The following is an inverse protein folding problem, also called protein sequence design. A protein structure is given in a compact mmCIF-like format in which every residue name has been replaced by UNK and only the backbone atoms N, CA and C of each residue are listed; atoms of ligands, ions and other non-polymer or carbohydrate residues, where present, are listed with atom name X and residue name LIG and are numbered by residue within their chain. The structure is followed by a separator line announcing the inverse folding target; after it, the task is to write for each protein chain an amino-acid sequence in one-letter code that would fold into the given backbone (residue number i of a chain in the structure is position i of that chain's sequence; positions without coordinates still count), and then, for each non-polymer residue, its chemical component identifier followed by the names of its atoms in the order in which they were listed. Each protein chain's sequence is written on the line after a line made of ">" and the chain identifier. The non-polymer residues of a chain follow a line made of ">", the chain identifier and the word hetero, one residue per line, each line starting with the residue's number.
data_IF_190192151782
#
_entry.id   IF_190192151782
#
_cell.length_a   1.000
_cell.length_b   1.000
_cell.length_c   1.000
_cell.angle_alpha   90.00
_cell.angle_beta   90.00
_cell.angle_gamma   90.00
#
_symmetry.space_group_name_H-M   'P 1'
#
loop_
_entity.id
_entity.type
_entity.pdbx_description
1 polymer ?
#
# COMPACT_ATOMS: atom_id res chain seq x y z
N UNK A 1 -27.23 6.05 -92.34
CA UNK A 1 -26.02 6.08 -90.93
C UNK A 1 -27.02 6.33 -89.59
N UNK A 2 -27.12 4.72 -89.11
CA UNK A 2 -27.93 4.74 -87.82
C UNK A 2 -27.37 3.77 -86.97
N UNK A 3 -26.32 3.29 -87.44
CA UNK A 3 -25.45 1.98 -86.21
C UNK A 3 -24.47 2.94 -85.53
N UNK A 4 -24.21 4.15 -85.31
CA UNK A 4 -22.99 4.45 -84.39
C UNK A 4 -23.51 4.75 -82.75
N UNK A 5 -25.30 5.16 -82.77
CA UNK A 5 -25.47 5.20 -81.33
C UNK A 5 -25.69 4.39 -80.30
N UNK A 6 -25.94 2.99 -80.68
CA UNK A 6 -26.53 2.37 -80.02
C UNK A 6 -25.36 1.73 -79.64
N UNK A 7 -23.84 1.52 -80.11
CA UNK A 7 -22.76 1.23 -79.41
C UNK A 7 -22.25 1.74 -78.29
N UNK A 8 -22.36 3.02 -78.43
CA UNK A 8 -21.82 4.54 -77.45
C UNK A 8 -22.88 4.58 -75.90
N UNK A 9 -24.18 3.73 -76.49
CA UNK A 9 -24.94 3.62 -74.62
C UNK A 9 -24.97 2.53 -74.23
N UNK A 10 -24.45 1.69 -74.76
CA UNK A 10 -23.46 0.58 -74.01
C UNK A 10 -21.96 0.17 -73.31
N UNK A 11 -21.41 1.15 -73.85
CA UNK A 11 -20.19 1.54 -73.64
C UNK A 11 -20.54 2.43 -72.28
N UNK A 12 -21.01 3.39 -72.49
CA UNK A 12 -21.39 4.02 -71.08
C UNK A 12 -21.93 3.47 -69.74
N UNK A 13 -22.60 2.21 -70.00
CA UNK A 13 -22.66 1.71 -69.08
C UNK A 13 -22.06 0.50 -68.10
N UNK A 14 -20.97 0.14 -69.07
CA UNK A 14 -19.64 -0.32 -68.60
C UNK A 14 -18.91 0.16 -67.72
N UNK A 15 -18.54 1.91 -68.67
CA UNK A 15 -17.70 2.49 -67.73
C UNK A 15 -18.32 3.24 -66.47
N UNK A 16 -19.29 3.67 -66.35
CA UNK A 16 -20.41 4.00 -64.95
C UNK A 16 -19.89 2.49 -63.58
N UNK A 17 -20.03 1.51 -64.42
CA UNK A 17 -19.70 0.03 -63.73
C UNK A 17 -18.77 0.21 -62.95
N UNK A 18 -17.48 0.36 -64.09
CA UNK A 18 -16.13 0.45 -63.36
C UNK A 18 -16.01 1.41 -62.79
N UNK A 19 -16.26 3.07 -63.25
CA UNK A 19 -16.09 4.02 -62.07
C UNK A 19 -16.37 3.39 -60.68
N UNK A 20 -17.69 3.18 -60.30
CA UNK A 20 -18.08 3.16 -59.80
C UNK A 20 -16.91 1.72 -58.27
N UNK A 21 -16.83 0.80 -59.11
CA UNK A 21 -16.05 -0.18 -58.45
C UNK A 21 -15.08 0.52 -58.24
N UNK A 22 -14.05 1.00 -58.94
CA UNK A 22 -12.83 1.84 -58.64
C UNK A 22 -12.97 2.90 -57.80
N UNK A 23 -14.33 3.40 -57.54
CA UNK A 23 -14.17 4.18 -56.20
C UNK A 23 -14.51 3.53 -54.83
N UNK A 24 -15.28 2.46 -54.80
CA UNK A 24 -15.60 1.60 -53.61
C UNK A 24 -13.95 0.59 -53.59
N UNK A 25 -13.37 0.30 -54.50
CA UNK A 25 -11.96 -0.28 -54.17
C UNK A 25 -11.36 0.53 -53.65
N UNK A 26 -11.03 2.06 -54.06
CA UNK A 26 -10.21 3.22 -53.44
C UNK A 26 -10.62 3.56 -51.95
N UNK A 27 -12.35 3.44 -51.59
CA UNK A 27 -12.29 3.83 -50.63
C UNK A 27 -12.07 2.82 -49.69
N UNK A 28 -12.45 1.36 -50.12
CA UNK A 28 -12.16 0.20 -49.23
C UNK A 28 -10.77 0.48 -48.74
N UNK A 29 -9.85 0.21 -49.85
CA UNK A 29 -8.21 0.93 -48.87
C UNK A 29 -8.10 2.06 -48.46
N UNK A 30 -8.67 3.13 -48.96
CA UNK A 30 -8.62 4.61 -47.89
C UNK A 30 -9.30 4.30 -46.48
N UNK A 31 -10.15 3.24 -46.44
CA UNK A 31 -10.66 3.30 -45.02
C UNK A 31 -9.36 2.37 -44.17
N UNK A 32 -9.01 1.03 -45.05
CA UNK A 32 -8.42 0.47 -44.24
C UNK A 32 -6.88 0.99 -43.59
N UNK A 33 -6.30 1.97 -44.91
CA UNK A 33 -5.22 2.69 -44.32
C UNK A 33 -5.42 4.07 -43.73
N UNK A 34 -6.59 4.63 -43.45
CA UNK A 34 -7.02 5.29 -42.22
C UNK A 34 -7.13 4.13 -40.55
N UNK A 35 -7.36 3.98 -40.58
CA UNK A 35 -7.59 2.86 -39.49
C UNK A 35 -6.43 2.30 -39.27
N UNK A 36 -5.38 1.69 -40.25
CA UNK A 36 -4.08 1.23 -40.02
C UNK A 36 -3.02 2.17 -39.17
N UNK A 37 -2.98 3.42 -39.76
CA UNK A 37 -2.83 4.45 -39.22
C UNK A 37 -3.14 5.24 -38.35
N UNK A 38 -4.26 5.66 -37.81
CA UNK A 38 -4.74 6.17 -36.31
C UNK A 38 -4.87 5.23 -35.56
N UNK A 39 -4.98 3.78 -35.46
CA UNK A 39 -4.30 2.62 -34.54
C UNK A 39 -2.57 2.91 -34.64
N UNK A 40 -1.96 2.72 -35.26
CA UNK A 40 -0.84 2.87 -35.11
C UNK A 40 -0.51 4.04 -34.61
N UNK A 41 -0.70 5.02 -34.91
CA UNK A 41 -0.37 6.67 -34.42
C UNK A 41 -1.18 6.38 -32.32
N UNK A 42 -2.58 6.01 -32.54
CA UNK A 42 -2.71 5.94 -30.78
C UNK A 42 -1.84 5.05 -29.98
N UNK A 43 -1.25 3.95 -30.28
CA UNK A 43 -0.05 2.66 -30.01
C UNK A 43 0.81 3.73 -29.77
N UNK A 44 1.33 4.91 -31.07
CA UNK A 44 2.68 4.99 -30.51
C UNK A 44 2.94 5.93 -29.83
N UNK A 45 1.51 6.82 -29.47
CA UNK A 45 1.18 7.74 -28.63
C UNK A 45 1.21 7.28 -26.89
N UNK A 46 0.26 6.38 -26.90
CA UNK A 46 -0.09 5.33 -25.64
C UNK A 46 1.52 5.05 -24.78
N UNK A 47 2.48 4.39 -25.94
CA UNK A 47 3.91 3.95 -25.55
C UNK A 47 4.73 4.68 -25.13
N UNK A 48 4.39 6.00 -25.89
CA UNK A 48 5.26 7.26 -25.39
C UNK A 48 4.90 7.40 -24.06
N UNK A 49 3.56 7.62 -24.01
CA UNK A 49 3.15 8.66 -22.43
C UNK A 49 3.35 7.66 -21.92
N UNK A 50 2.96 6.11 -21.64
CA UNK A 50 3.44 5.65 -20.61
C UNK A 50 5.30 5.36 -20.11
N UNK A 51 5.91 5.59 -21.58
CA UNK A 51 7.14 5.69 -20.57
C UNK A 51 7.55 6.74 -20.59
N UNK A 52 7.24 8.22 -20.57
CA UNK A 52 6.77 9.43 -20.04
C UNK A 52 6.32 9.36 -18.08
N UNK A 53 5.43 8.72 -18.39
CA UNK A 53 4.81 8.32 -16.88
C UNK A 53 5.30 7.73 -16.40
N UNK A 54 6.53 5.87 -16.48
CA UNK A 54 7.66 6.03 -15.84
C UNK A 54 8.73 6.26 -15.65
N UNK A 55 9.31 7.31 -16.12
CA UNK A 55 10.24 8.21 -15.85
C UNK A 55 9.68 8.99 -14.92
N UNK A 56 8.59 9.71 -15.01
CA UNK A 56 8.40 10.37 -14.14
C UNK A 56 8.02 10.25 -13.02
N UNK A 57 7.69 8.88 -12.26
CA UNK A 57 7.44 8.21 -11.29
C UNK A 57 8.89 7.62 -11.24
N UNK A 58 9.75 7.24 -11.33
CA UNK A 58 11.07 7.40 -10.85
C UNK A 58 11.54 8.53 -10.80
N UNK A 59 12.01 9.59 -11.10
CA UNK A 59 12.01 10.82 -10.73
C UNK A 59 11.57 11.45 -9.43
N UNK A 60 10.09 11.44 -9.18
CA UNK A 60 9.65 11.49 -7.67
C UNK A 60 10.05 10.73 -7.31
N UNK A 61 10.38 9.05 -6.91
CA UNK A 61 11.02 8.12 -6.00
C UNK A 61 12.35 8.51 -5.90
N UNK A 62 13.03 9.24 -6.75
CA UNK A 62 14.74 9.32 -6.28
C UNK A 62 14.70 10.66 -5.93
N UNK A 63 13.74 11.74 -6.28
CA UNK A 63 14.09 13.21 -5.33
C UNK A 63 13.25 12.63 -4.49
N UNK A 64 12.51 12.07 -3.74
CA UNK A 64 11.92 11.64 -2.33
C UNK A 64 13.23 10.93 -1.53
N UNK A 65 13.85 9.97 -1.99
CA UNK A 65 15.06 9.62 -1.75
C UNK A 65 16.29 10.49 -1.13
N UNK A 66 16.41 11.64 -1.95
CA UNK A 66 16.89 12.47 -1.91
C UNK A 66 16.62 13.46 -0.88
N UNK A 67 15.23 13.81 -0.50
CA UNK A 67 14.37 14.58 0.77
C UNK A 67 14.87 13.78 1.76
N UNK A 68 14.55 12.61 1.71
CA UNK A 68 15.02 11.66 3.39
C UNK A 68 16.47 11.17 3.45
N UNK A 69 17.34 11.62 2.53
CA UNK A 69 18.49 11.69 2.99
C UNK A 69 19.23 12.80 3.29
N UNK A 70 18.25 14.17 3.01
CA UNK A 70 18.23 15.59 3.71
C UNK A 70 17.60 15.30 5.00
N UNK A 71 17.06 14.64 5.94
CA UNK A 71 16.55 14.34 6.79
C UNK A 71 17.65 14.47 8.02
N UNK A 72 18.42 14.02 8.46
CA UNK A 72 19.65 14.59 9.43
C UNK A 72 19.92 16.17 9.21
N UNK A 73 20.35 16.57 8.41
CA UNK A 73 20.85 17.97 7.90
C UNK A 73 19.68 18.78 8.38
N UNK A 74 18.58 18.52 8.09
CA UNK A 74 17.32 19.46 8.09
C UNK A 74 16.85 19.16 9.66
N UNK A 75 16.62 17.87 10.69
CA UNK A 75 16.64 18.00 12.08
C UNK A 75 17.35 18.60 12.77
N UNK A 76 18.74 18.83 12.53
CA UNK A 76 19.88 19.83 12.69
C UNK A 76 19.89 20.92 12.78
N UNK A 77 19.01 21.56 12.01
CA UNK A 77 18.69 23.27 11.39
C UNK A 77 17.49 23.33 12.67
N UNK A 78 16.77 22.29 12.39
CA UNK A 78 15.01 22.77 13.69
C UNK A 78 15.29 22.84 14.84
N UNK A 79 16.42 21.83 15.10
CA UNK A 79 16.79 21.68 16.92
C UNK A 79 16.68 22.32 17.22
N UNK A 80 17.69 23.84 17.62
CA UNK A 80 17.72 24.81 18.22
C UNK A 80 16.32 25.17 18.69
N UNK A 81 15.31 25.57 17.79
CA UNK A 81 13.93 25.64 18.14
C UNK A 81 12.85 24.52 18.39
N UNK A 82 13.65 23.47 18.15
CA UNK A 82 12.51 22.54 18.58
C UNK A 82 12.60 22.35 20.35
N UNK A 83 14.26 22.38 20.41
CA UNK A 83 14.53 22.15 22.08
C UNK A 83 13.89 23.36 22.97
N UNK A 84 13.67 24.64 22.04
CA UNK A 84 13.13 25.71 22.81
C UNK A 84 11.71 25.21 23.07
N UNK A 85 10.74 24.86 22.17
CA UNK A 85 9.61 24.74 22.36
C UNK A 85 9.38 23.65 23.34
N UNK A 86 10.31 21.98 22.73
CA UNK A 86 9.81 20.86 23.34
C UNK A 86 10.63 20.23 24.51
N UNK A 87 11.33 21.10 24.96
CA UNK A 87 12.83 20.99 26.30
C UNK A 87 13.49 19.80 25.98
N UNK A 88 13.95 19.32 24.77
CA UNK A 88 14.66 18.65 24.03
C UNK A 88 15.15 18.64 22.50
N UNK A 89 15.77 17.60 21.94
CA UNK A 89 15.95 17.26 20.81
C UNK A 89 14.95 16.51 19.95
N UNK A 90 14.76 17.37 18.38
CA UNK A 90 13.73 16.36 17.82
C UNK A 90 14.44 15.12 17.51
N UNK A 91 13.09 14.39 17.86
CA UNK A 91 12.93 12.95 17.28
C UNK A 91 13.32 12.44 15.62
N UNK A 92 13.45 11.74 14.82
CA UNK A 92 13.33 11.86 13.56
C UNK A 92 12.02 12.16 12.54
N UNK A 93 12.64 13.36 11.89
CA UNK A 93 11.52 14.00 11.36
C UNK A 93 11.08 13.49 9.75
N UNK A 94 9.36 13.18 9.88
CA UNK A 94 8.86 12.19 8.44
C UNK A 94 9.13 13.80 7.81
N UNK A 95 10.30 13.70 6.93
CA UNK A 95 10.24 14.79 5.94
C UNK A 95 9.52 14.65 4.55
N UNK A 96 9.66 12.98 4.19
CA UNK A 96 9.01 12.47 3.32
C UNK A 96 7.47 12.76 3.06
N UNK A 97 6.66 13.04 4.22
CA UNK A 97 4.94 13.40 4.14
C UNK A 97 5.22 14.54 3.48
N UNK A 98 6.20 15.75 3.01
CA UNK A 98 5.84 16.76 2.91
C UNK A 98 6.89 16.72 1.30
N UNK A 99 6.66 15.66 0.89
CA UNK A 99 7.30 15.46 -0.52
C UNK A 99 6.40 16.24 -1.44
N UNK A 100 5.06 15.64 -1.46
CA UNK A 100 4.20 16.75 -3.05
C UNK A 100 4.61 18.46 -2.73
N UNK A 101 4.72 19.43 -1.54
CA UNK A 101 5.12 20.29 -1.14
C UNK A 101 6.49 20.21 -1.93
N UNK A 102 7.49 19.58 -0.80
CA UNK A 102 8.88 20.28 -1.31
C UNK A 102 9.25 19.93 -3.17
N UNK A 103 8.44 18.90 -4.13
CA UNK A 103 8.84 18.35 -4.70
C UNK A 103 7.40 19.45 -5.74
N UNK A 104 7.00 19.82 -5.42
CA UNK A 104 5.39 20.28 -6.37
C UNK A 104 6.61 21.07 -7.61
N UNK A 105 7.82 21.74 -7.62
CA UNK A 105 7.99 22.99 -8.69
C UNK A 105 8.25 21.56 -9.92
N UNK A 106 8.75 20.26 -9.41
CA UNK A 106 8.97 18.88 -10.26
C UNK A 106 7.83 17.86 -10.63
N UNK A 107 6.67 17.66 -10.00
CA UNK A 107 5.37 17.07 -9.54
C UNK A 107 4.49 17.58 -9.98
N UNK A 108 4.05 18.53 -9.64
CA UNK A 108 2.79 19.40 -9.61
C UNK A 108 3.19 20.75 -10.56
N UNK A 109 3.75 21.09 -11.62
CA UNK A 109 4.10 22.27 -12.25
C UNK A 109 3.03 23.37 -12.50
N UNK A 110 2.00 22.66 -12.81
CA UNK A 110 0.98 23.14 -12.70
C UNK A 110 0.24 24.55 -12.28
N UNK A 111 0.05 23.69 -10.90
CA UNK A 111 -0.34 23.85 -9.59
C UNK A 111 0.53 25.20 -9.12
N UNK A 112 1.47 25.22 -8.92
CA UNK A 112 2.46 25.77 -8.62
C UNK A 112 2.35 26.99 -8.67
N UNK A 113 1.73 27.63 -10.27
CA UNK A 113 1.86 29.07 -10.64
C UNK A 113 1.00 30.42 -10.16
N UNK A 114 -0.41 29.03 -9.41
CA UNK A 114 -1.55 29.73 -9.24
C UNK A 114 -1.59 30.08 -7.94
N UNK A 115 -0.46 29.95 -6.95
CA UNK A 115 -0.28 30.30 -5.67
C UNK A 115 0.59 31.53 -5.63
N UNK A 116 1.18 32.19 -6.60
CA UNK A 116 1.88 33.31 -6.55
C UNK A 116 2.93 33.70 -5.42
N UNK A 117 3.39 32.67 -4.65
CA UNK A 117 3.95 32.93 -3.13
C UNK A 117 5.62 32.52 -3.08
N UNK A 118 5.59 31.90 -4.45
CA UNK A 118 7.45 31.04 -4.47
C UNK A 118 8.11 32.19 -5.23
N UNK A 119 9.14 33.14 -4.48
CA UNK A 119 9.83 33.70 -5.40
C UNK A 119 10.80 33.82 -6.07
N UNK A 120 10.92 32.26 -6.44
CA UNK A 120 11.70 31.63 -7.46
C UNK A 120 11.13 30.84 -8.59
N UNK A 121 11.24 31.36 -9.89
CA UNK A 121 10.55 30.93 -11.15
C UNK A 121 11.48 29.76 -11.50
N UNK A 122 10.90 28.98 -11.27
CA UNK A 122 11.50 27.48 -11.51
C UNK A 122 11.02 26.97 -13.11
N UNK A 123 10.25 28.14 -14.30
CA UNK A 123 9.84 27.51 -15.45
C UNK A 123 10.82 28.67 -16.62
N UNK A 124 11.90 29.17 -15.63
CA UNK A 124 13.00 30.24 -16.49
C UNK A 124 14.06 29.47 -16.16
N UNK A 125 14.21 28.06 -15.23
CA UNK A 125 15.21 27.19 -15.25
C UNK A 125 15.55 26.22 -16.36
N UNK A 126 16.68 25.76 -16.65
CA UNK A 126 16.98 24.85 -17.63
C UNK A 126 16.40 23.50 -17.81
N UNK A 127 15.83 22.75 -18.17
CA UNK A 127 15.27 21.52 -18.12
C UNK A 127 13.79 21.43 -17.20
N UNK A 128 13.23 22.29 -16.94
CA UNK A 128 12.39 22.10 -16.36
C UNK A 128 10.89 23.04 -16.66
N UNK A 129 11.28 23.75 -18.17
CA UNK A 129 10.36 24.68 -18.88
C UNK A 129 9.51 23.73 -19.24
N UNK A 130 9.59 22.19 -19.53
CA UNK A 130 8.44 20.93 -20.27
C UNK A 130 8.81 19.74 -19.99
N UNK A 131 8.23 19.89 -18.56
CA UNK A 131 7.89 18.69 -17.67
C UNK A 131 6.74 17.53 -18.57
N UNK A 132 7.09 16.55 -18.75
CA UNK A 132 6.26 15.44 -19.78
C UNK A 132 4.46 15.24 -19.39
N UNK A 133 4.82 15.39 -18.12
CA UNK A 133 3.56 15.31 -16.68
C UNK A 133 3.65 16.06 -15.26
N UNK A 134 2.79 15.24 -14.73
CA UNK A 134 2.67 15.47 -13.40
C UNK A 134 2.94 13.75 -12.40
N UNK A 135 3.16 13.83 -10.76
CA UNK A 135 3.26 12.92 -10.58
C UNK A 135 3.36 13.27 -8.78
N UNK A 136 2.49 12.28 -8.29
CA UNK A 136 2.46 12.35 -6.86
C UNK A 136 2.88 11.24 -5.93
N UNK A 137 3.32 11.83 -4.65
CA UNK A 137 4.16 10.90 -3.82
C UNK A 137 3.22 10.94 -2.76
N UNK A 138 3.11 9.32 -2.51
CA UNK A 138 2.69 9.36 -1.48
C UNK A 138 3.82 8.21 -0.58
N UNK A 139 4.35 8.41 0.60
CA UNK A 139 5.09 7.92 1.33
C UNK A 139 5.16 7.81 2.82
N UNK A 140 5.26 7.08 3.21
CA UNK A 140 5.21 6.69 4.97
C UNK A 140 6.31 6.01 5.26
N UNK A 141 6.45 5.46 6.73
CA UNK A 141 7.22 4.55 7.18
C UNK A 141 7.09 3.00 7.35
N UNK A 142 7.89 2.17 6.88
CA UNK A 142 7.19 0.81 6.88
C UNK A 142 7.05 0.25 8.46
N UNK A 143 8.92 0.94 9.20
CA UNK A 143 7.89 0.67 10.90
C UNK A 143 6.82 1.43 11.61
N UNK A 144 6.23 2.08 10.62
CA UNK A 144 4.72 2.62 11.01
C UNK A 144 3.22 1.42 11.12
N UNK A 145 3.88 0.47 10.54
CA UNK A 145 2.68 -1.13 10.59
C UNK A 145 3.58 -2.29 11.45
N UNK A 146 2.66 -3.25 11.90
CA UNK A 146 2.90 -4.54 11.80
C UNK A 146 3.59 -5.51 10.95
N UNK A 147 4.92 -5.71 11.63
CA UNK A 147 5.96 -6.06 10.42
C UNK A 147 5.11 -8.33 10.61
N UNK A 148 4.77 -8.40 10.32
CA UNK A 148 4.33 -9.82 9.93
C UNK A 148 5.25 -11.01 9.27
N UNK A 149 6.40 -10.66 8.78
CA UNK A 149 7.14 -11.53 8.17
C UNK A 149 7.91 -11.29 9.07
N UNK A 150 9.61 -12.43 8.92
CA UNK A 150 10.43 -12.35 9.96
C UNK A 150 11.06 -11.32 10.03
N UNK A 151 10.97 -11.05 11.76
CA UNK A 151 11.55 -9.43 12.03
C UNK A 151 13.02 -9.50 11.85
N UNK A 152 13.51 -8.41 11.52
CA UNK A 152 14.81 -8.29 11.75
C UNK A 152 15.80 -8.17 12.82
N UNK A 153 14.83 -7.80 14.15
CA UNK A 153 15.17 -7.48 15.20
C UNK A 153 15.40 -8.36 16.43
N UNK A 154 14.28 -9.51 16.20
CA UNK A 154 13.37 -10.92 16.76
C UNK A 154 13.96 -11.85 16.21
N UNK A 155 14.27 -12.96 17.28
CA UNK A 155 14.62 -14.09 16.92
C UNK A 155 13.64 -15.22 17.83
N UNK A 156 13.57 -16.85 16.60
CA UNK A 156 13.06 -17.69 17.54
C UNK A 156 11.56 -17.18 18.11
N UNK A 157 11.03 -18.52 19.62
CA UNK A 157 9.67 -18.27 20.31
C UNK A 157 9.48 -17.05 20.37
N UNK A 158 10.51 -16.13 21.10
CA UNK A 158 9.75 -14.48 21.31
C UNK A 158 9.96 -13.63 20.04
N UNK A 159 10.15 -14.23 18.65
CA UNK A 159 10.00 -13.21 17.86
C UNK A 159 8.43 -14.06 17.37
N UNK A 160 8.19 -15.11 17.16
CA UNK A 160 7.03 -15.56 16.99
C UNK A 160 5.51 -15.17 18.00
N UNK A 161 6.13 -15.25 19.17
CA UNK A 161 4.96 -14.79 20.69
C UNK A 161 4.77 -13.22 20.21
N UNK A 162 5.59 -12.41 20.08
CA UNK A 162 5.53 -10.99 19.83
C UNK A 162 4.70 -10.60 18.47
N UNK A 163 4.95 -11.43 17.45
CA UNK A 163 4.13 -11.21 16.77
C UNK A 163 2.60 -12.02 17.06
N UNK A 164 2.32 -12.97 17.45
CA UNK A 164 1.28 -13.37 17.25
C UNK A 164 0.39 -12.46 18.39
N UNK A 165 1.12 -12.27 19.49
CA UNK A 165 0.28 -11.45 20.40
C UNK A 165 -0.21 -9.94 19.70
N UNK A 166 0.39 -9.27 18.93
CA UNK A 166 0.46 -7.71 17.89
C UNK A 166 -0.92 -8.55 17.28
N UNK A 167 -0.88 -9.75 16.20
CA UNK A 167 -1.65 -10.13 15.42
C UNK A 167 -3.42 -10.04 16.07
N UNK A 168 -2.81 -11.10 17.36
CA UNK A 168 -4.72 -11.53 18.09
C UNK A 168 -5.38 -10.00 18.44
N UNK A 169 -4.20 -9.12 18.82
CA UNK A 169 -4.81 -7.65 19.33
C UNK A 169 -5.06 -7.07 18.09
N UNK A 170 -4.76 -7.28 17.13
CA UNK A 170 -5.29 -6.26 15.84
C UNK A 170 -6.39 -7.01 15.29
N UNK A 171 -7.03 -8.58 15.26
CA UNK A 171 -7.74 -9.63 15.07
C UNK A 171 -8.80 -8.98 16.20
N UNK A 172 -8.79 -7.92 17.34
CA UNK A 172 -9.77 -8.02 18.16
C UNK A 172 -9.88 -9.48 19.25
N UNK A 173 -9.41 -10.07 19.22
CA UNK A 173 -9.03 -10.86 19.77
C UNK A 173 -9.30 -11.13 21.63
N UNK A 174 -8.35 -9.98 22.11
CA UNK A 174 -8.94 -9.35 23.74
C UNK A 174 -10.08 -8.63 23.78
N UNK A 175 -10.89 -8.42 22.80
CA UNK A 175 -11.96 -7.23 23.30
C UNK A 175 -13.28 -8.88 23.29
N UNK A 176 -14.28 -8.53 24.13
CA UNK A 176 -15.55 -9.45 24.52
C UNK A 176 -16.22 -8.77 24.68
N UNK A 177 -17.55 -8.69 23.71
CA UNK A 177 -17.45 -9.27 22.60
C UNK A 177 -16.68 -8.46 21.57
N UNK A 178 -15.87 -9.30 20.62
CA UNK A 178 -15.07 -8.94 19.72
C UNK A 178 -16.28 -8.33 17.95
N UNK A 179 -16.21 -6.60 18.08
CA UNK A 179 -16.73 -6.72 16.52
C UNK A 179 -16.05 -7.38 15.56
N UNK A 180 -15.34 -8.45 15.00
CA UNK A 180 -14.60 -9.02 14.40
C UNK A 180 -14.86 -10.51 14.36
N UNK A 181 -15.91 -10.77 15.19
CA UNK A 181 -16.05 -12.06 16.03
C UNK A 181 -16.80 -13.03 14.79
N UNK A 182 -17.16 -12.67 13.81
CA UNK A 182 -18.10 -12.69 13.12
C UNK A 182 -16.96 -13.31 11.60
N UNK A 183 -15.83 -12.59 11.80
CA UNK A 183 -15.08 -12.88 10.45
C UNK A 183 -14.26 -14.87 10.70
N UNK A 184 -14.45 -14.97 11.82
CA UNK A 184 -13.78 -16.24 12.70
C UNK A 184 -14.70 -17.26 12.90
N UNK A 185 -14.09 -18.79 12.84
CA UNK A 185 -14.87 -19.66 13.01
C UNK A 185 -16.20 -19.82 11.91
N UNK A 186 -16.27 -19.42 10.70
CA UNK A 186 -16.83 -19.82 9.55
C UNK A 186 -16.34 -20.24 8.61
N UNK A 187 -17.19 -21.24 7.76
CA UNK A 187 -17.03 -22.32 7.45
C UNK A 187 -16.15 -21.39 5.90
N UNK A 188 -14.91 -21.20 5.33
CA UNK A 188 -14.74 -20.80 4.19
C UNK A 188 -15.09 -21.42 3.07
N UNK A 189 -14.42 -20.59 1.91
CA UNK A 189 -14.70 -21.11 0.47
C UNK A 189 -14.54 -22.72 0.52
N UNK A 190 -13.13 -22.99 0.98
CA UNK A 190 -11.95 -24.13 1.03
C UNK A 190 -12.71 -25.04 2.03
N UNK A 191 -14.10 -24.80 2.57
CA UNK A 191 -14.44 -25.79 3.20
C UNK A 191 -13.89 -25.93 5.15
N UNK A 192 -12.98 -25.21 5.18
CA UNK A 192 -12.07 -24.92 6.49
C UNK A 192 -12.97 -24.20 7.54
N UNK A 193 -12.86 -24.62 8.99
CA UNK A 193 -12.98 -23.94 10.10
C UNK A 193 -11.94 -23.07 10.31
N UNK A 194 -11.64 -22.01 10.54
CA UNK A 194 -10.41 -21.38 10.67
C UNK A 194 -10.69 -20.43 11.91
N UNK A 195 -10.42 -20.66 13.24
CA UNK A 195 -9.89 -19.61 14.35
C UNK A 195 -8.79 -18.30 14.13
N UNK A 196 -8.87 -17.59 15.16
CA UNK A 196 -7.97 -16.09 15.16
C UNK A 196 -6.72 -17.06 14.97
N UNK A 197 -6.73 -17.86 16.33
CA UNK A 197 -5.15 -18.59 16.20
C UNK A 197 -5.25 -19.62 15.49
N UNK A 198 -5.50 -19.66 14.73
CA UNK A 198 -5.85 -20.88 13.25
C UNK A 198 -4.82 -19.79 12.46
N UNK A 199 -5.22 -18.57 11.98
CA UNK A 199 -5.01 -17.87 10.92
C UNK A 199 -3.59 -17.16 11.70
N UNK A 200 -3.39 -16.71 12.70
CA UNK A 200 -2.26 -15.97 13.07
C UNK A 200 -1.16 -17.33 13.41
N UNK A 201 -1.04 -18.60 13.53
CA UNK A 201 -0.61 -19.82 13.52
C UNK A 201 -0.03 -20.01 11.79
N UNK A 202 -0.97 -19.78 11.22
CA UNK A 202 -1.03 -20.21 9.55
C UNK A 202 0.24 -19.10 9.41
N UNK A 203 -0.03 -17.88 9.43
CA UNK A 203 0.63 -16.63 9.25
C UNK A 203 2.03 -16.26 9.72
N UNK A 204 2.53 -17.44 10.77
CA UNK A 204 4.03 -17.71 11.13
C UNK A 204 4.41 -18.83 10.29
N UNK A 205 3.76 -20.08 10.33
CA UNK A 205 4.38 -20.88 10.10
C UNK A 205 4.65 -21.04 8.23
N UNK A 206 3.80 -19.68 7.46
CA UNK A 206 3.99 -19.73 6.43
C UNK A 206 5.59 -19.50 6.05
N UNK A 207 5.92 -18.27 6.81
CA UNK A 207 7.63 -17.56 6.69
C UNK A 207 8.78 -18.67 7.72
N UNK A 208 8.41 -19.34 8.58
CA UNK A 208 9.14 -19.64 9.39
C UNK A 208 9.97 -20.97 8.86
N UNK A 209 11.33 -21.45 8.59
CA UNK A 209 11.98 -22.02 8.36
C UNK A 209 11.83 -24.02 8.95
N UNK A 210 10.83 -23.89 9.87
CA UNK A 210 11.03 -25.32 9.94
C UNK A 210 9.88 -25.97 9.53
N UNK A 211 9.48 -27.12 10.38
CA UNK A 211 8.01 -28.26 9.66
C UNK A 211 7.26 -28.19 10.27
N UNK A 212 7.25 -27.65 11.65
CA UNK A 212 6.17 -28.18 12.81
C UNK A 212 5.74 -27.00 12.60
N UNK A 213 4.15 -27.48 13.02
CA UNK A 213 2.92 -26.64 13.52
C UNK A 213 2.97 -26.08 14.64
N UNK A 214 2.88 -24.89 14.50
CA UNK A 214 2.80 -23.17 15.85
C UNK A 214 1.39 -23.66 16.00
N UNK A 215 1.61 -23.80 17.58
CA UNK A 215 0.27 -23.51 18.43
C UNK A 215 0.56 -22.43 19.12
N UNK A 216 -0.66 -21.17 18.94
CA UNK A 216 -0.61 -19.80 19.68
C UNK A 216 -1.56 -20.06 20.82
N UNK A 217 -1.52 -19.44 22.06
CA UNK A 217 -2.08 -19.45 23.24
C UNK A 217 -2.11 -18.17 23.88
N UNK A 218 -3.16 -17.47 23.57
CA UNK A 218 -3.32 -16.08 23.70
C UNK A 218 -3.35 -16.04 25.66
N UNK A 219 -3.73 -17.01 25.75
CA UNK A 219 -4.23 -16.92 28.05
C UNK A 219 -3.05 -17.37 28.64
N UNK A 220 -2.21 -18.05 27.77
CA UNK A 220 -0.86 -18.78 28.45
C UNK A 220 0.54 -17.48 28.14
N UNK A 221 -0.06 -16.81 26.93
CA UNK A 221 1.00 -16.10 26.23
C UNK A 221 2.15 -16.40 26.36
N UNK A 222 2.12 -17.46 25.10
CA UNK A 222 2.79 -18.93 24.56
C UNK A 222 2.60 -19.19 23.06
N UNK A 223 3.82 -19.24 22.41
CA UNK A 223 3.59 -20.35 21.45
C UNK A 223 4.47 -21.80 21.94
N UNK A 224 3.53 -22.77 20.92
CA UNK A 224 4.11 -24.06 21.50
C UNK A 224 4.43 -24.76 20.00
N UNK A 225 5.15 -25.90 19.80
CA UNK A 225 4.76 -27.00 18.82
C UNK A 225 3.73 -28.24 18.96
N UNK A 226 2.78 -27.92 18.14
CA UNK A 226 1.75 -29.37 18.13
C UNK A 226 2.04 -30.66 17.61
N UNK A 227 2.76 -30.58 16.51
CA UNK A 227 2.80 -31.51 15.94
C UNK A 227 4.06 -31.14 14.33
N UNK A 228 3.89 -31.79 13.08
CA UNK A 228 4.64 -31.53 11.74
C UNK A 228 3.34 -31.00 11.02
N UNK A 229 3.36 -29.92 10.57
CA UNK A 229 3.02 -28.79 9.63
C UNK A 229 2.12 -29.72 8.79
N UNK A 230 0.52 -29.63 8.92
CA UNK A 230 -0.64 -30.13 8.00
C UNK A 230 -0.61 -29.65 6.76
N UNK A 231 0.17 -30.16 5.72
CA UNK A 231 0.00 -29.25 4.42
C UNK A 231 -1.64 -29.18 3.93
N UNK A 232 -2.43 -28.49 4.31
CA UNK A 232 -3.69 -28.56 4.24
C UNK A 232 -3.95 -27.94 2.71
N UNK A 233 -3.32 -27.06 2.44
CA UNK A 233 -3.21 -26.34 0.94
C UNK A 233 -2.92 -27.34 -0.18
N UNK A 234 -2.09 -29.01 0.09
CA UNK A 234 -2.04 -29.77 -0.74
C UNK A 234 -3.83 -30.48 -0.65
N UNK A 235 -4.96 -29.99 -0.25
CA UNK A 235 -6.05 -30.27 -0.31
C UNK A 235 -7.16 -29.57 -0.86
N UNK A 236 -6.69 -28.42 -1.04
CA UNK A 236 -7.28 -27.11 -2.11
C UNK A 236 -7.70 -27.42 -3.34
N UNK A 237 -8.14 -26.97 -3.84
CA UNK A 237 -9.28 -27.31 -5.34
C UNK A 237 -7.69 -26.94 -6.17
N UNK A 238 -6.95 -26.18 -6.34
CA UNK A 238 -5.57 -25.97 -6.67
C UNK A 238 -4.46 -25.81 -5.57
N UNK A 239 -4.23 -26.88 -6.00
CA UNK A 239 -2.89 -27.42 -4.50
C UNK A 239 -1.52 -26.67 -4.68
N UNK A 240 -1.36 -26.29 -3.36
CA UNK A 240 0.03 -25.65 -3.62
C UNK A 240 0.82 -26.17 -1.71
N UNK A 241 1.82 -25.85 -1.86
CA UNK A 241 2.81 -26.18 -0.82
C UNK A 241 2.86 -24.76 -0.06
N UNK A 242 3.01 -24.94 1.71
CA UNK A 242 3.81 -23.81 2.44
C UNK A 242 5.16 -23.63 1.85
N UNK A 243 5.49 -22.37 2.08
CA UNK A 243 6.60 -21.61 1.12
C UNK A 243 7.77 -22.12 2.45
N UNK A 244 7.58 -21.83 3.46
CA UNK A 244 8.38 -21.94 4.81
C UNK A 244 9.56 -21.09 4.46
N UNK A 245 9.36 -19.57 3.88
CA UNK A 245 10.53 -18.77 4.01
C UNK A 245 10.12 -17.26 4.23
N UNK A 246 10.87 -16.22 3.88
CA UNK A 246 9.93 -14.84 4.09
C UNK A 246 8.89 -14.55 2.87
N UNK A 247 8.13 -13.92 3.63
CA UNK A 247 7.58 -13.40 2.30
C UNK A 247 7.97 -12.18 0.98
N UNK A 248 7.83 -12.42 -0.04
CA UNK A 248 8.36 -11.72 -0.93
C UNK A 248 7.66 -10.60 -1.23
N UNK A 249 6.59 -10.62 -1.31
CA UNK A 249 5.14 -10.18 -1.38
C UNK A 249 4.38 -9.98 -0.38
N UNK A 250 3.36 -8.84 0.24
CA UNK A 250 2.39 -8.95 0.94
C UNK A 250 0.92 -10.00 0.73
N UNK A 251 1.11 -9.95 -1.09
CA UNK A 251 -0.01 -10.47 -1.48
C UNK A 251 0.19 -12.15 -1.72
N UNK A 252 0.96 -12.75 -0.71
CA UNK A 252 1.21 -13.74 -0.38
C UNK A 252 0.05 -14.79 0.66
N UNK A 253 -0.14 -13.05 1.82
CA UNK A 253 -0.95 -13.60 2.86
C UNK A 253 -2.43 -13.97 2.24
N UNK A 254 -2.91 -14.00 1.01
CA UNK A 254 -4.13 -14.77 0.22
C UNK A 254 -3.85 -16.15 0.21
N UNK A 255 -2.76 -16.66 -0.11
CA UNK A 255 -2.52 -17.99 0.17
C UNK A 255 -2.71 -18.88 1.33
N UNK A 256 -2.82 -18.03 2.38
CA UNK A 256 -2.88 -18.58 3.65
C UNK A 256 -4.21 -19.09 3.68
N UNK A 257 -4.46 -19.96 4.69
CA UNK A 257 -6.16 -20.04 5.52
C UNK A 257 -6.31 -19.27 6.36
N UNK A 258 -8.11 -19.00 5.97
CA UNK A 258 -8.43 -18.01 6.44
C UNK A 258 -8.37 -16.50 6.13
N UNK A 259 -7.30 -16.45 5.53
CA UNK A 259 -7.18 -14.66 4.51
C UNK A 259 -7.91 -15.01 3.71
N UNK A 260 -9.32 -14.72 3.80
CA UNK A 260 -10.28 -14.38 2.35
C UNK A 260 -10.75 -13.04 2.27
N UNK A 261 -11.27 -12.23 0.75
CA UNK A 261 -11.60 -11.31 0.93
C UNK A 261 -12.04 -10.27 1.94
N UNK A 262 -13.19 -11.04 2.99
CA UNK A 262 -13.62 -9.79 3.91
C UNK A 262 -12.22 -9.68 5.10
N UNK A 263 -11.52 -10.81 5.49
CA UNK A 263 -10.32 -10.48 6.46
C UNK A 263 -9.26 -9.34 5.73
N UNK A 264 -9.05 -9.65 4.30
CA UNK A 264 -8.16 -8.42 3.57
C UNK A 264 -8.19 -7.64 3.73
N UNK A 265 -9.90 -7.15 3.17
CA UNK A 265 -10.40 -5.76 3.48
C UNK A 265 -10.21 -5.27 4.93
N UNK A 266 -10.34 -5.75 5.91
CA UNK A 266 -10.60 -5.26 7.09
C UNK A 266 -9.13 -5.41 7.78
N UNK A 267 -8.24 -5.78 7.83
CA UNK A 267 -7.28 -5.66 8.58
C UNK A 267 -5.86 -5.83 7.34
N UNK A 268 -5.78 -5.88 6.18
CA UNK A 268 -4.45 -5.84 5.41
C UNK A 268 -4.43 -4.59 4.71
N UNK A 269 -6.10 -4.51 4.31
CA UNK A 269 -5.94 -3.57 3.11
C UNK A 269 -7.12 -2.70 2.86
N UNK A 270 -7.45 -2.14 4.29
CA UNK A 270 -8.79 -1.10 4.39
C UNK A 270 -9.24 -0.17 3.50
N UNK A 271 -8.23 0.64 3.03
CA UNK A 271 -8.67 1.49 1.37
C UNK A 271 -7.66 1.01 0.41
N UNK A 272 -7.96 0.26 -0.42
CA UNK A 272 -6.94 -0.07 -1.45
C UNK A 272 -6.48 1.17 -2.09
N UNK A 273 -7.10 2.73 -2.49
CA UNK A 273 -6.27 3.53 -2.76
C UNK A 273 -5.88 4.86 -2.22
N UNK A 274 -5.71 3.86 -0.72
CA UNK A 274 -4.61 5.09 0.40
C UNK A 274 -3.86 3.59 0.95
N UNK A 275 -2.77 3.46 1.02
CA UNK A 275 -1.65 2.52 1.29
C UNK A 275 -1.34 3.12 2.86
N UNK A 276 -1.55 4.27 3.21
CA UNK A 276 -1.18 4.73 4.33
C UNK A 276 -2.65 4.30 5.82
N UNK A 277 -3.34 3.73 5.05
CA UNK A 277 -4.29 3.25 6.02
C UNK A 277 -4.02 1.64 6.33
N UNK A 278 -2.66 1.06 5.70
CA UNK A 278 -2.63 -0.42 6.09
C UNK A 278 -1.98 -0.98 7.21
N UNK A 279 -2.48 -1.71 8.16
CA UNK A 279 -2.44 -2.06 9.76
C UNK A 279 -0.67 -2.93 9.40
N UNK A 280 -0.31 -3.47 7.92
CA UNK A 280 0.57 -4.84 8.16
C UNK A 280 2.00 -4.33 7.32
N UNK A 281 2.76 -4.79 7.27
CA UNK A 281 3.73 -5.03 6.51
C UNK A 281 4.91 -6.22 6.42
N UNK A 282 5.63 -6.07 5.05
CA UNK A 282 6.53 -7.41 5.27
C UNK A 282 7.61 -6.58 5.27
N UNK A 283 8.31 -5.82 5.72
CA UNK A 283 8.95 -4.70 5.87
C UNK A 283 9.43 -4.44 7.30
N UNK A 284 10.98 -3.77 7.24
CA UNK A 284 11.28 -3.22 8.93
C UNK A 284 11.65 -4.28 9.59
N UNK A 285 11.53 -3.38 11.21
CA UNK A 285 12.42 -4.01 12.24
C UNK A 285 11.92 -4.84 12.84
N UNK A 286 10.13 -5.27 13.40
CA UNK A 286 9.59 -5.66 14.28
C UNK A 286 9.12 -4.68 15.05
N UNK A 287 9.77 -3.47 15.33
CA UNK A 287 9.29 -2.46 15.99
C UNK A 287 8.58 -1.37 15.33
N UNK A 288 7.45 -0.94 15.95
CA UNK A 288 6.72 0.18 15.71
C UNK A 288 6.86 1.66 15.92
N UNK A 289 6.76 2.39 15.06
CA UNK A 289 7.31 3.94 15.60
C UNK A 289 5.79 4.52 15.65
N UNK A 290 5.74 4.96 17.02
CA UNK A 290 4.65 5.43 17.54
C UNK A 290 4.46 6.99 17.05
N UNK A 291 4.91 7.68 16.39
CA UNK A 291 4.75 8.27 15.69
C UNK A 291 4.18 8.74 14.69
N UNK A 292 4.39 7.94 13.81
CA UNK A 292 3.69 7.82 12.43
C UNK A 292 2.81 6.77 12.43
N UNK A 293 3.12 5.52 13.32
CA UNK A 293 1.77 4.21 13.24
C UNK A 293 0.39 4.67 13.10
N UNK A 294 -0.04 3.98 12.42
CA UNK A 294 -1.52 4.37 12.62
C UNK A 294 -2.37 3.81 14.49
N UNK A 295 -3.10 4.90 14.87
CA UNK A 295 -3.83 4.49 15.65
C UNK A 295 -4.10 2.94 16.32
N UNK A 296 -4.54 2.05 15.58
CA UNK A 296 -5.25 1.01 15.37
C UNK A 296 -3.91 -0.06 15.56
N UNK A 297 -2.99 0.59 14.86
CA UNK A 297 -1.45 -0.25 15.01
C UNK A 297 -0.93 -0.13 16.50
N UNK A 298 -1.39 0.92 16.76
CA UNK A 298 -1.01 1.61 18.12
C UNK A 298 -1.76 0.74 19.45
N UNK A 299 -2.99 0.31 19.08
CA UNK A 299 -3.88 -0.13 19.81
C UNK A 299 -2.95 -1.76 20.41
N UNK A 300 -3.26 -2.10 19.17
CA UNK A 300 -2.69 -3.28 19.03
C UNK A 300 -1.55 -3.71 19.33
N UNK A 301 -0.14 -2.97 19.11
CA UNK A 301 1.19 -2.68 19.90
C UNK A 301 0.97 -2.63 21.09
N UNK A 302 0.42 -1.95 22.03
CA UNK A 302 -0.45 -1.77 23.06
C UNK A 302 -0.83 -2.78 23.85
N UNK A 303 -1.83 -3.11 23.27
CA UNK A 303 -2.50 -4.51 23.87
C UNK A 303 -1.69 -6.22 23.67
N UNK A 304 -0.55 -6.30 22.96
CA UNK A 304 0.48 -7.11 23.03
C UNK A 304 1.05 -7.17 24.08
N UNK A 305 1.06 -5.77 24.69
CA UNK A 305 2.01 -6.20 26.57
C UNK A 305 1.10 -5.97 27.27
N UNK A 306 -0.31 -5.19 27.65
CA UNK A 306 -1.23 -5.29 28.46
C UNK A 306 -2.58 -5.94 28.27
N UNK A 307 -2.51 -6.94 27.58
CA UNK A 307 -3.95 -7.63 27.23
C UNK A 307 -4.96 -7.39 27.97
N UNK A 308 -4.73 -7.44 29.04
CA UNK A 308 -5.92 -7.51 30.54
C UNK A 308 -6.38 -5.58 30.89
N UNK A 309 -5.60 -4.59 30.10
CA UNK A 309 -6.18 -3.72 30.78
C UNK A 309 -7.67 -3.33 29.93
N UNK A 310 -8.08 -2.17 30.37
CA UNK A 310 -9.92 -1.89 30.19
C UNK A 310 -9.68 -1.22 28.44
N UNK A 311 -8.95 -0.71 28.17
CA UNK A 311 -8.31 -0.53 26.61
C UNK A 311 -8.44 -1.65 25.92
N UNK A 312 -7.90 -2.56 25.96
CA UNK A 312 -7.77 -3.40 25.45
C UNK A 312 -9.25 -5.04 25.23
N UNK A 313 -10.04 -4.83 26.47
CA UNK A 313 -10.76 -5.27 26.56
C UNK A 313 -12.66 -4.72 25.76
N UNK A 314 -12.36 -3.73 26.62
CA UNK A 314 -13.73 -2.92 26.06
C UNK A 314 -13.30 -2.41 24.53
N UNK A 315 -14.45 -2.52 23.57
CA UNK A 315 -14.16 -2.25 22.47
C UNK A 315 -14.42 -0.57 22.31
N UNK A 316 -15.29 -0.09 22.99
CA UNK A 316 -15.81 1.13 22.67
C UNK A 316 -14.60 1.79 23.47
N UNK A 317 -13.87 1.22 24.80
CA UNK A 317 -12.42 2.46 25.22
C UNK A 317 -11.67 2.08 23.85
N UNK A 318 -11.40 0.88 23.49
CA UNK A 318 -10.47 1.13 21.94
C UNK A 318 -10.64 1.74 21.12
N UNK A 319 -12.15 2.00 20.66
CA UNK A 319 -12.01 3.19 20.12
C UNK A 319 -12.55 4.49 20.23
N UNK A 320 -12.70 4.96 21.57
CA UNK A 320 -12.02 6.31 22.26
C UNK A 320 -10.77 6.64 21.91
N UNK A 321 -9.59 5.48 21.95
CA UNK A 321 -7.77 5.66 22.11
C UNK A 321 -7.98 6.16 20.67
N UNK A 322 -8.31 5.25 19.51
CA UNK A 322 -7.96 5.67 18.16
C UNK A 322 -8.76 7.42 17.47
N UNK A 323 -9.85 7.23 18.61
CA UNK A 323 -10.35 9.03 18.05
C UNK A 323 -9.82 9.77 18.63
N UNK A 324 -9.14 9.82 20.08
CA UNK A 324 -7.96 10.58 20.80
C UNK A 324 -7.18 11.02 19.97
N UNK A 325 -6.39 9.92 19.51
CA UNK A 325 -4.88 9.83 19.02
C UNK A 325 -4.97 10.44 17.43
N UNK A 326 -6.21 10.28 16.75
CA UNK A 326 -5.80 11.23 15.30
C UNK A 326 -6.42 12.20 15.70
N UNK A 327 -7.36 12.68 16.55
CA UNK A 327 -7.53 14.22 16.98
C UNK A 327 -6.47 14.61 17.64
N UNK A 328 -5.35 14.58 18.04
CA UNK A 328 -4.22 15.06 18.67
C UNK A 328 -3.23 15.48 17.28
N UNK A 329 -2.98 14.06 16.45
CA UNK A 329 -2.30 14.20 15.65
C UNK A 329 -2.70 14.93 14.57
N UNK A 330 -3.94 15.40 14.68
CA UNK A 330 -4.65 16.55 13.26
C UNK A 330 -4.34 17.91 14.09
N UNK A 331 -4.27 18.08 15.06
CA UNK A 331 -4.06 19.37 15.97
C UNK A 331 -2.12 19.55 15.83
N UNK A 332 -1.63 18.39 15.72
CA UNK A 332 -0.11 18.67 16.38
C UNK A 332 0.82 17.65 15.14
N UNK A 333 1.28 18.35 13.65
CA UNK A 333 1.72 17.41 12.79
C UNK A 333 2.99 17.26 13.03
N UNK A 334 3.61 17.37 14.21
CA UNK A 334 5.03 17.70 14.85
C UNK A 334 5.01 16.04 15.67
N UNK A 335 5.86 15.54 15.20
CA UNK A 335 6.34 13.99 15.85
C UNK A 335 6.56 14.38 17.58
N UNK A 336 5.70 13.56 18.47
CA UNK A 336 5.55 14.22 19.50
C UNK A 336 6.59 12.95 20.60
N UNK A 337 6.54 12.08 20.48
CA UNK A 337 7.55 10.93 20.89
C UNK A 337 8.84 10.62 20.44
N UNK A 338 9.82 11.32 21.52
CA UNK A 338 11.19 11.05 21.43
C UNK A 338 12.35 9.66 21.35
N UNK A 339 11.51 8.90 22.50
CA UNK A 339 11.73 7.72 23.00
C UNK A 339 10.25 6.63 23.52
N UNK A 340 10.85 5.97 23.60
CA UNK A 340 10.12 4.57 23.81
C UNK A 340 9.29 5.20 25.18
N UNK A 341 8.81 5.31 25.96
CA UNK A 341 9.45 5.90 27.87
C UNK A 341 8.26 6.69 27.19
N UNK A 342 8.47 7.97 26.67
CA UNK A 342 7.59 9.25 26.15
C UNK A 342 6.01 8.99 26.23
N UNK A 343 6.08 7.41 25.49
CA UNK A 343 4.51 7.30 24.67
C UNK A 343 3.93 6.36 25.50
N UNK A 344 4.96 5.30 26.43
CA UNK A 344 4.61 4.85 27.73
C UNK A 344 3.67 5.85 28.98
N UNK A 345 4.51 6.51 29.16
CA UNK A 345 3.95 8.05 29.89
C UNK A 345 2.61 8.10 29.72
N UNK A 346 2.68 9.04 28.15
CA UNK A 346 1.63 9.25 27.35
C UNK A 346 0.70 8.40 27.68
N UNK A 347 0.55 6.76 27.39
CA UNK A 347 -0.40 5.71 28.26
C UNK A 347 -0.67 5.80 29.23
N UNK A 348 0.18 6.01 30.40
CA UNK A 348 -0.10 6.37 31.31
C UNK A 348 -0.95 7.02 32.56
N UNK A 349 -0.40 8.05 31.46
CA UNK A 349 -1.53 9.63 31.80
C UNK A 349 -0.58 10.15 32.57
N UNK A 350 0.90 10.02 32.73
CA UNK A 350 1.81 10.58 33.57
C UNK A 350 2.36 12.18 33.28
#
# INVERSE_FOLDING_TARGET
>A
MRGRTRRARREQGVALIIAITTIAILGALLADMHQSTTTGYVVATTQRDALRAEYMAKSGLNLTRLLVSLEPPIRQLVAPLYRQLAGRSPPQIPVWRYANLVLQPFCQHETFDEHGESRIDFRSSEGLEDLPGTCDVVAFAENSMININRPLMLAGDQAKLSLAMQLFALLGGYQSPSPYDELFGVVDAQGLLNTRQDVISAIIDWWDEDTDQLSFDPGAGAVSTVGSELDVYRRFKDPYSIKNAPFDSLEELRLIRGVDDDFWATFIEPEPDNPESRAVTIYGSGMVNPNEAPPEVLLARVCSFIPMASLCVDPMQGAMFISLLSTVRSLIPVPFFTRANDFLNFIEGK
#
